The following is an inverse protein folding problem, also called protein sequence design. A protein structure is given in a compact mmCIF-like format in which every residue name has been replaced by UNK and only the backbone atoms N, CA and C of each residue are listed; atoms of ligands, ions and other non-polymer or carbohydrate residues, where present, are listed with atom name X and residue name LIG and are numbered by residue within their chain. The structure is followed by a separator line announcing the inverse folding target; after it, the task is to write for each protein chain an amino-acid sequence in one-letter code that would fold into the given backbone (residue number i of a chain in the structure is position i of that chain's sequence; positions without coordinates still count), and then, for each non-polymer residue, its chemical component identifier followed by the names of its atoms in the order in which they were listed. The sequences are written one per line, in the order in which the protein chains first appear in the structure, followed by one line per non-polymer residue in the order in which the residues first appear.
data_IF_549821222666
#
_entry.id   IF_549821222666
#
_cell.length_a   1.000
_cell.length_b   1.000
_cell.length_c   1.000
_cell.angle_alpha   90.00
_cell.angle_beta   90.00
_cell.angle_gamma   90.00
#
_symmetry.space_group_name_H-M   'P 1'
#
loop_
_entity.id
_entity.type
_entity.pdbx_description
1 polymer ?
#
# COMPACT_ATOMS: atom_id res chain seq x y z
N UNK A 1 14.92 0.90 21.42
CA UNK A 1 14.51 -0.48 20.80
C UNK A 1 13.07 -0.57 20.26
N UNK A 2 12.70 -0.99 19.25
CA UNK A 2 11.63 -1.54 18.61
C UNK A 2 11.34 -2.79 19.20
N UNK A 3 9.75 -3.18 18.94
CA UNK A 3 9.30 -4.48 19.32
C UNK A 3 8.15 -4.88 18.33
N UNK A 4 8.25 -5.76 16.90
CA UNK A 4 7.42 -6.12 16.34
C UNK A 4 7.11 -7.72 16.13
N UNK A 5 5.54 -7.81 16.26
CA UNK A 5 5.36 -9.39 16.28
C UNK A 5 4.37 -8.97 15.23
N UNK A 6 4.32 -9.92 14.29
CA UNK A 6 3.69 -10.51 13.17
C UNK A 6 2.86 -11.78 13.29
N UNK A 7 1.64 -12.25 13.89
CA UNK A 7 1.86 -13.66 13.77
C UNK A 7 1.67 -14.36 14.83
N UNK A 8 1.75 -13.51 15.60
CA UNK A 8 2.76 -14.23 17.41
C UNK A 8 4.55 -14.67 17.12
N UNK A 9 4.58 -14.42 15.90
CA UNK A 9 6.15 -14.37 15.74
C UNK A 9 7.10 -12.66 15.72
N UNK A 10 8.14 -12.85 17.00
CA UNK A 10 8.76 -11.83 16.90
C UNK A 10 9.78 -11.37 15.36
N UNK A 11 9.71 -10.63 14.40
CA UNK A 11 10.46 -9.72 13.52
C UNK A 11 11.36 -8.96 14.08
N UNK A 12 10.88 -8.02 15.23
CA UNK A 12 12.07 -7.33 15.74
C UNK A 12 11.94 -7.22 17.25
N UNK A 13 12.71 -7.65 18.07
CA UNK A 13 12.72 -8.15 19.43
C UNK A 13 14.13 -7.44 20.05
N UNK A 14 13.73 -6.59 21.53
CA UNK A 14 14.40 -5.59 21.88
C UNK A 14 15.85 -6.31 22.58
N UNK A 15 15.80 -7.79 22.76
CA UNK A 15 16.49 -9.00 23.33
C UNK A 15 17.72 -9.38 22.18
N UNK A 16 16.42 -9.70 21.35
CA UNK A 16 17.56 -10.11 19.22
C UNK A 16 18.04 -9.76 18.67
N UNK A 17 17.13 -8.64 18.42
CA UNK A 17 17.40 -7.65 17.10
C UNK A 17 16.54 -8.53 16.27
N UNK A 18 16.69 -7.90 15.07
CA UNK A 18 15.92 -7.98 13.66
C UNK A 18 16.39 -9.83 13.28
N UNK A 19 15.45 -10.63 13.54
CA UNK A 19 15.15 -11.98 12.84
C UNK A 19 16.49 -12.11 11.50
N UNK A 20 16.81 -13.16 11.37
CA UNK A 20 17.83 -12.95 10.13
C UNK A 20 17.63 -13.39 8.68
N UNK A 21 18.17 -12.90 7.63
CA UNK A 21 17.04 -12.78 6.51
C UNK A 21 16.66 -13.69 5.80
N UNK A 22 17.37 -15.46 6.43
CA UNK A 22 16.76 -16.16 5.68
C UNK A 22 15.35 -16.46 6.25
N UNK A 23 15.05 -16.42 7.94
CA UNK A 23 13.76 -16.25 8.48
C UNK A 23 13.21 -15.55 8.16
N UNK A 24 13.56 -13.63 8.27
CA UNK A 24 12.35 -13.27 6.84
C UNK A 24 11.92 -13.56 5.70
N UNK A 25 12.34 -13.80 4.97
CA UNK A 25 12.20 -14.73 3.63
C UNK A 25 11.15 -15.15 3.53
N UNK A 26 10.74 -15.66 4.74
CA UNK A 26 9.57 -16.19 4.85
C UNK A 26 8.07 -15.66 4.63
N UNK A 27 8.28 -14.30 4.85
CA UNK A 27 7.39 -13.13 5.68
C UNK A 27 7.16 -12.19 4.25
N UNK A 28 8.56 -11.74 3.36
CA UNK A 28 8.80 -10.96 1.95
C UNK A 28 8.42 -11.46 0.95
N UNK A 29 7.23 -10.50 0.27
CA UNK A 29 6.49 -11.29 -0.81
C UNK A 29 5.08 -12.64 -0.84
N UNK A 30 5.51 -13.02 0.17
CA UNK A 30 4.59 -14.50 0.35
C UNK A 30 3.20 -13.53 1.83
N UNK A 31 4.01 -13.07 2.94
CA UNK A 31 2.96 -12.76 3.93
C UNK A 31 2.90 -11.48 4.14
N UNK A 32 3.80 -10.60 3.51
CA UNK A 32 3.81 -9.42 3.99
C UNK A 32 4.51 -8.79 2.44
N UNK A 33 3.43 -7.78 2.07
CA UNK A 33 3.68 -7.07 0.94
C UNK A 33 3.79 -5.73 1.25
N UNK A 34 4.67 -4.96 -0.15
CA UNK A 34 5.05 -3.50 0.35
C UNK A 34 4.75 -2.79 -1.28
N UNK A 35 4.29 -1.85 -0.74
CA UNK A 35 4.55 -0.60 -2.47
C UNK A 35 4.81 0.21 -1.94
N UNK A 36 5.99 1.05 -2.97
CA UNK A 36 7.12 1.67 -2.43
C UNK A 36 6.17 3.14 -2.98
N UNK A 37 7.00 4.33 -2.38
CA UNK A 37 6.13 5.34 -3.26
C UNK A 37 6.54 6.14 -4.35
N UNK A 38 7.92 5.20 -5.15
CA UNK A 38 8.04 6.28 -6.87
C UNK A 38 7.37 4.30 -7.66
N UNK A 39 6.45 4.44 -8.28
CA UNK A 39 6.32 2.77 -9.17
C UNK A 39 7.13 2.90 -10.00
N UNK A 40 7.90 4.14 -11.00
CA UNK A 40 8.75 3.70 -11.92
C UNK A 40 10.29 3.43 -11.49
N UNK A 41 10.58 4.05 -10.27
CA UNK A 41 12.16 3.82 -10.11
C UNK A 41 12.03 2.03 -8.89
N UNK A 42 10.61 1.59 -9.14
CA UNK A 42 10.60 0.39 -8.35
C UNK A 42 10.46 -0.97 -9.49
N UNK A 43 10.37 -0.42 -10.94
CA UNK A 43 10.45 -1.36 -11.68
C UNK A 43 10.98 -1.51 -12.69
N UNK A 44 12.21 -3.29 -12.48
CA UNK A 44 13.60 -2.73 -13.01
C UNK A 44 13.53 -2.76 -14.86
N UNK A 45 14.03 -1.37 -15.44
CA UNK A 45 13.74 -1.05 -16.72
C UNK A 45 14.18 -2.35 -17.47
N UNK A 46 15.04 -3.21 -17.38
CA UNK A 46 15.72 -4.44 -18.01
C UNK A 46 14.55 -5.80 -18.33
N UNK A 47 13.50 -5.24 -17.66
CA UNK A 47 12.45 -6.51 -18.06
C UNK A 47 11.32 -5.98 -17.95
N UNK A 48 10.54 -7.00 -18.83
CA UNK A 48 8.91 -6.78 -19.24
C UNK A 48 8.10 -6.76 -18.23
N UNK A 49 7.24 -6.35 -17.96
CA UNK A 49 6.24 -6.09 -16.56
C UNK A 49 5.62 -7.38 -16.65
N UNK A 50 5.62 -8.77 -17.33
CA UNK A 50 4.94 -9.85 -17.19
C UNK A 50 6.17 -10.83 -16.00
N UNK A 51 7.52 -10.64 -16.95
CA UNK A 51 8.50 -11.15 -15.84
C UNK A 51 8.21 -11.00 -14.75
N UNK A 52 8.25 -9.75 -14.28
CA UNK A 52 8.76 -9.13 -13.29
C UNK A 52 7.48 -9.56 -12.21
N UNK A 53 6.36 -9.65 -12.28
CA UNK A 53 5.37 -10.11 -12.33
C UNK A 53 4.89 -11.67 -12.11
N UNK A 54 5.66 -12.63 -13.01
CA UNK A 54 5.46 -14.26 -12.96
C UNK A 54 6.28 -14.37 -12.03
N UNK A 55 7.36 -14.06 -12.31
CA UNK A 55 8.99 -14.62 -11.21
C UNK A 55 8.78 -14.60 -9.82
N UNK A 56 8.08 -13.68 -8.85
CA UNK A 56 7.34 -13.91 -7.72
C UNK A 56 7.12 -14.66 -6.99
N UNK A 57 5.78 -15.22 -8.06
CA UNK A 57 4.93 -16.26 -8.10
C UNK A 57 5.18 -17.19 -8.48
N UNK A 58 6.40 -17.68 -9.14
CA UNK A 58 7.27 -19.23 -9.08
C UNK A 58 7.77 -19.19 -8.19
N UNK A 59 8.40 -18.41 -7.76
CA UNK A 59 9.88 -18.85 -6.45
C UNK A 59 9.01 -18.90 -5.12
N UNK A 60 7.79 -17.45 -4.93
CA UNK A 60 7.18 -17.94 -3.12
C UNK A 60 6.17 -18.92 -3.68
N UNK A 61 5.11 -19.31 -4.70
CA UNK A 61 4.34 -19.40 -4.44
C UNK A 61 4.19 -21.09 -5.03
N UNK A 62 5.57 -21.28 -6.01
CA UNK A 62 5.84 -22.71 -6.46
C UNK A 62 4.75 -22.90 -7.65
N UNK A 63 4.15 -21.81 -8.59
CA UNK A 63 3.11 -22.38 -9.33
C UNK A 63 4.19 -22.34 -10.86
N UNK A 64 3.41 -22.92 -11.80
CA UNK A 64 4.15 -23.33 -12.67
C UNK A 64 4.19 -21.84 -13.76
N UNK A 65 5.02 -21.45 -14.64
CA UNK A 65 5.01 -20.09 -15.21
C UNK A 65 3.47 -20.00 -16.51
N UNK A 66 2.65 -21.22 -16.55
CA UNK A 66 1.46 -20.86 -17.32
C UNK A 66 0.64 -20.34 -16.15
N UNK A 67 0.36 -20.70 -14.81
CA UNK A 67 -0.31 -20.50 -13.83
C UNK A 67 -0.04 -19.06 -13.55
N UNK A 68 1.18 -18.70 -12.99
CA UNK A 68 2.07 -17.46 -12.48
C UNK A 68 1.26 -16.61 -14.12
N UNK A 69 1.81 -16.53 -15.20
CA UNK A 69 1.55 -15.92 -16.54
C UNK A 69 -0.62 -15.68 -16.31
N UNK A 70 -1.23 -16.60 -16.20
CA UNK A 70 -2.58 -16.36 -16.15
C UNK A 70 -2.73 -15.49 -15.04
N UNK A 71 -2.56 -15.77 -13.37
CA UNK A 71 -2.89 -14.81 -12.29
C UNK A 71 -2.35 -13.68 -12.79
N UNK A 72 -1.04 -13.70 -13.19
CA UNK A 72 -0.42 -11.76 -13.79
C UNK A 72 -1.60 -11.32 -14.42
N UNK A 73 -2.21 -11.62 -15.59
CA UNK A 73 -3.08 -11.46 -16.41
C UNK A 73 -4.64 -10.36 -15.55
N UNK A 74 -5.21 -11.75 -14.98
CA UNK A 74 -6.15 -11.16 -14.54
C UNK A 74 -5.56 -10.24 -13.44
N UNK A 75 -4.70 -10.41 -12.99
CA UNK A 75 -4.45 -9.14 -11.75
C UNK A 75 -4.42 -8.04 -12.35
N UNK A 76 -3.53 -7.88 -13.38
CA UNK A 76 -3.54 -6.92 -14.17
C UNK A 76 -5.04 -6.17 -14.58
N UNK A 77 -6.06 -7.01 -15.00
CA UNK A 77 -7.12 -6.41 -15.34
C UNK A 77 -8.04 -6.33 -14.04
N UNK A 78 -7.88 -7.04 -12.85
CA UNK A 78 -8.40 -6.43 -11.69
C UNK A 78 -7.90 -4.84 -11.21
N UNK A 79 -6.95 -4.90 -11.55
CA UNK A 79 -6.28 -3.21 -11.13
C UNK A 79 -6.61 -2.40 -12.43
N UNK A 80 -7.28 -2.57 -13.35
CA UNK A 80 -8.04 -1.75 -14.15
C UNK A 80 -7.38 -1.51 -14.94
N UNK A 81 -6.16 -2.56 -15.66
CA UNK A 81 -5.24 -2.41 -17.00
C UNK A 81 -6.12 -2.73 -18.08
N UNK A 82 -7.02 -2.13 -19.10
CA UNK A 82 -7.53 -2.37 -20.16
C UNK A 82 -7.04 -3.19 -21.14
N UNK A 83 -5.65 -3.16 -21.21
CA UNK A 83 -5.27 -4.12 -22.44
C UNK A 83 -4.20 -4.74 -21.60
N UNK A 84 -4.64 -5.63 -20.44
CA UNK A 84 -3.65 -6.48 -19.64
C UNK A 84 -2.26 -7.31 -20.71
N UNK A 85 -2.76 -8.05 -21.83
CA UNK A 85 -1.69 -8.80 -22.74
C UNK A 85 -0.53 -7.33 -23.45
N UNK A 86 -1.02 -6.32 -23.36
CA UNK A 86 -0.07 -5.13 -24.08
C UNK A 86 0.80 -4.82 -23.03
N UNK A 87 0.41 -4.97 -21.86
CA UNK A 87 1.40 -4.48 -20.27
C UNK A 87 1.65 -5.17 -20.24
N UNK A 88 1.44 -6.32 -19.85
CA UNK A 88 2.32 -7.39 -20.00
C UNK A 88 3.40 -7.72 -20.46
N UNK A 89 3.36 -7.39 -22.00
CA UNK A 89 4.40 -7.70 -22.85
C UNK A 89 5.60 -6.61 -23.26
N UNK A 90 4.91 -5.23 -22.52
CA UNK A 90 5.78 -4.05 -22.20
C UNK A 90 6.64 -3.77 -21.28
N UNK A 91 7.51 -3.18 -21.62
CA UNK A 91 8.90 -2.46 -20.31
C UNK A 91 8.01 -1.69 -19.59
N UNK A 92 9.09 -1.28 -18.50
CA UNK A 92 8.30 0.04 -18.02
C UNK A 92 8.15 0.95 -18.04
N UNK A 93 9.12 2.13 -19.04
CA UNK A 93 9.11 2.69 -19.82
C UNK A 93 8.48 2.97 -20.79
N UNK A 94 7.34 2.17 -20.98
CA UNK A 94 6.73 2.18 -22.39
C UNK A 94 4.75 2.36 -21.58
N UNK A 95 4.61 2.58 -20.36
CA UNK A 95 3.84 2.83 -19.67
C UNK A 95 3.86 3.99 -18.67
N UNK A 96 2.65 4.62 -18.38
CA UNK A 96 2.04 5.69 -17.72
C UNK A 96 2.46 5.41 -16.26
N UNK A 97 2.42 6.85 -15.68
CA UNK A 97 2.93 5.96 -14.04
C UNK A 97 2.15 5.47 -13.47
N UNK A 98 0.60 5.88 -13.98
CA UNK A 98 -0.39 5.41 -13.01
C UNK A 98 -0.17 4.06 -13.11
N UNK A 99 -0.38 4.12 -14.66
CA UNK A 99 -0.31 2.15 -14.68
C UNK A 99 0.70 1.23 -14.43
N UNK A 100 2.08 2.29 -13.92
CA UNK A 100 3.07 1.30 -13.47
C UNK A 100 2.75 1.45 -11.69
N UNK A 101 1.99 2.04 -11.53
CA UNK A 101 1.21 2.12 -9.91
C UNK A 101 0.58 0.98 -9.65
N UNK A 102 -0.32 0.90 -10.51
CA UNK A 102 -1.15 -0.64 -10.53
C UNK A 102 -0.42 -1.66 -10.67
N UNK A 103 0.28 -1.95 -11.85
CA UNK A 103 1.39 -2.79 -11.52
C UNK A 103 1.90 -3.46 -10.50
N UNK A 104 2.32 -1.82 -9.94
CA UNK A 104 2.92 -2.34 -8.75
C UNK A 104 2.52 -2.80 -7.46
N UNK A 105 0.71 -2.45 -7.81
CA UNK A 105 0.00 -2.76 -6.77
C UNK A 105 -0.30 -4.77 -7.21
N UNK A 106 -0.91 -4.49 -8.29
CA UNK A 106 -1.24 -6.35 -8.75
C UNK A 106 0.40 -7.29 -8.24
N UNK A 107 1.82 -6.74 -8.68
CA UNK A 107 2.70 -7.42 -7.95
C UNK A 107 2.67 -7.47 -6.64
N UNK A 108 2.66 -6.42 -5.57
CA UNK A 108 1.88 -6.63 -4.30
C UNK A 108 1.33 -7.17 -3.90
N UNK A 109 -0.07 -7.74 -4.08
CA UNK A 109 -0.75 -8.58 -4.09
C UNK A 109 -0.98 -9.99 -4.66
N UNK A 110 0.01 -10.05 -5.80
CA UNK A 110 0.48 -11.65 -6.69
C UNK A 110 0.85 -12.64 -5.73
N UNK A 111 1.31 -12.64 -5.01
CA UNK A 111 1.02 -13.76 -3.47
C UNK A 111 0.13 -13.72 -2.59
N UNK A 112 -0.71 -13.44 -2.29
CA UNK A 112 -1.78 -13.38 -1.64
C UNK A 112 -1.86 -12.81 -0.59
N UNK A 113 -1.18 -11.67 0.01
CA UNK A 113 -0.31 -11.22 1.21
C UNK A 113 -1.40 -11.05 2.51
N UNK A 114 -1.09 -11.55 3.73
CA UNK A 114 -1.73 -11.13 4.93
C UNK A 114 -2.05 -9.41 5.52
N UNK A 115 -0.69 -9.17 5.12
CA UNK A 115 -0.49 -7.95 5.36
C UNK A 115 -0.04 -6.61 4.02
N UNK A 116 -0.51 -5.59 4.03
CA UNK A 116 0.12 -5.16 2.53
C UNK A 116 0.57 -3.57 3.78
N UNK A 117 1.67 -2.97 2.83
CA UNK A 117 2.15 -2.17 3.33
C UNK A 117 2.30 -0.93 2.50
N UNK A 118 1.86 -0.22 1.99
CA UNK A 118 1.69 1.26 1.32
C UNK A 118 2.42 2.60 1.63
N UNK A 119 3.40 2.43 1.18
CA UNK A 119 4.11 3.69 1.41
C UNK A 119 3.56 4.95 0.31
N UNK A 120 2.99 5.85 0.38
CA UNK A 120 2.43 7.00 0.13
C UNK A 120 2.49 6.53 -1.62
N UNK A 121 0.98 5.33 -1.60
CA UNK A 121 0.70 5.20 -2.93
C UNK A 121 -0.32 5.45 -3.82
N UNK A 122 -0.10 6.97 -4.03
CA UNK A 122 -0.87 7.94 -4.35
C UNK A 122 -0.05 8.97 -4.71
N UNK A 123 1.10 9.38 -4.47
CA UNK A 123 2.13 10.52 -4.24
C UNK A 123 2.36 10.53 -6.01
N UNK A 124 2.40 11.67 -6.76
CA UNK A 124 3.05 11.99 -8.16
C UNK A 124 1.73 11.70 -8.72
N UNK A 125 0.86 11.30 -8.46
CA UNK A 125 -0.42 11.08 -9.24
C UNK A 125 -1.86 11.93 -9.13
N UNK A 126 -2.55 12.64 -10.85
CA UNK A 126 -3.46 13.42 -10.55
C UNK A 126 -4.31 12.72 -9.60
N UNK A 127 -5.47 14.11 -9.40
CA UNK A 127 -6.28 13.45 -8.55
C UNK A 127 -7.62 12.63 -8.40
N UNK A 128 -7.91 12.50 -10.12
CA UNK A 128 -8.93 11.28 -10.75
C UNK A 128 -8.16 9.94 -9.93
N UNK A 129 -6.90 9.70 -10.35
CA UNK A 129 -6.31 8.55 -10.62
C UNK A 129 -5.81 8.41 -9.23
N UNK A 130 -5.85 9.30 -7.96
CA UNK A 130 -5.09 8.80 -6.67
C UNK A 130 -6.79 8.45 -6.39
N UNK A 131 -8.18 8.91 -6.56
CA UNK A 131 -9.37 8.63 -5.85
C UNK A 131 -9.34 7.05 -6.76
N UNK A 132 -8.91 6.56 -8.01
CA UNK A 132 -8.78 5.16 -8.42
C UNK A 132 -8.29 4.26 -7.56
N UNK A 133 -7.11 4.88 -7.35
CA UNK A 133 -5.96 3.86 -6.79
C UNK A 133 -6.31 3.04 -5.38
N UNK A 134 -6.90 5.09 -4.49
CA UNK A 134 -7.42 4.25 -3.13
C UNK A 134 -8.54 3.51 -3.34
N UNK A 135 -9.33 3.52 -4.04
CA UNK A 135 -10.77 2.49 -4.25
C UNK A 135 -10.10 1.50 -4.80
N UNK A 136 -9.26 0.96 -5.31
CA UNK A 136 -8.98 -0.48 -6.06
C UNK A 136 -8.07 -0.75 -4.46
N UNK A 137 -7.11 -0.33 -3.94
CA UNK A 137 -6.66 -0.58 -2.70
C UNK A 137 -7.61 -0.71 -1.60
N UNK A 138 -9.10 -0.26 -1.17
CA UNK A 138 -9.94 -0.52 -0.27
C UNK A 138 -10.42 -2.12 -0.69
N UNK A 139 -10.67 -2.42 -2.30
CA UNK A 139 -11.39 -3.19 -2.82
C UNK A 139 -10.33 -4.70 -2.81
N UNK A 140 -9.42 -4.50 -3.25
CA UNK A 140 -8.51 -5.58 -2.46
C UNK A 140 -8.08 -6.35 -1.05
N UNK A 141 -8.23 -4.90 -0.26
CA UNK A 141 -7.88 -5.33 0.72
C UNK A 141 -9.20 -6.10 1.64
N UNK A 142 -10.43 -5.39 0.95
CA UNK A 142 -12.04 -6.44 1.33
C UNK A 142 -12.18 -7.89 0.67
N UNK A 143 -11.56 -7.62 -0.60
CA UNK A 143 -11.40 -9.32 -1.11
C UNK A 143 -10.59 -10.24 -1.05
N UNK A 144 -9.38 -9.68 -0.57
CA UNK A 144 -7.86 -10.24 0.05
C UNK A 144 -8.10 -10.88 1.52
N UNK A 145 -9.16 -10.00 2.65
CA UNK A 145 -9.16 -10.15 4.17
C UNK A 145 -7.63 -9.85 4.86
N UNK A 146 -7.09 -8.67 3.76
CA UNK A 146 -5.85 -8.43 4.73
C UNK A 146 -5.73 -7.24 5.40
N UNK A 147 -5.12 -7.30 6.17
CA UNK A 147 -4.81 -5.80 6.92
C UNK A 147 -3.85 -5.20 6.29
N UNK A 148 -4.05 -3.47 6.26
CA UNK A 148 -3.30 -2.42 5.40
C UNK A 148 -2.63 -1.44 6.52
N UNK A 149 -1.39 -1.18 6.19
CA UNK A 149 -0.58 -0.26 6.65
C UNK A 149 -0.58 1.11 5.76
N UNK A 150 -0.61 2.14 5.60
CA UNK A 150 -0.93 3.19 4.98
C UNK A 150 0.13 4.35 5.81
N UNK A 151 0.81 4.50 4.90
CA UNK A 151 1.98 5.75 5.13
C UNK A 151 1.48 6.77 4.31
N UNK A 152 1.03 8.14 4.95
CA UNK A 152 0.62 9.14 3.85
C UNK A 152 0.09 10.37 4.66
N UNK A 153 0.84 11.43 4.11
CA UNK A 153 0.35 13.02 4.34
C UNK A 153 -0.75 13.69 4.53
N UNK A 154 -1.85 12.74 3.49
CA UNK A 154 -2.73 13.17 3.20
C UNK A 154 -4.25 12.75 3.83
N UNK A 155 -4.38 13.67 4.89
CA UNK A 155 -5.38 13.38 5.93
C UNK A 155 -7.05 12.97 5.10
N UNK A 156 -7.05 13.73 4.03
CA UNK A 156 -8.28 12.89 2.80
C UNK A 156 -8.41 11.25 3.13
N UNK A 157 -7.32 11.05 2.51
CA UNK A 157 -6.99 9.28 2.47
C UNK A 157 -6.90 8.74 3.56
N UNK A 158 -6.66 9.44 4.83
CA UNK A 158 -6.65 8.63 5.69
C UNK A 158 -8.10 8.78 7.03
N UNK A 159 -8.96 9.92 6.38
CA UNK A 159 -10.10 9.72 6.67
C UNK A 159 -11.48 9.12 6.21
N UNK A 160 -10.70 8.24 4.66
CA UNK A 160 -11.31 7.69 4.03
C UNK A 160 -11.01 6.32 4.12
N UNK A 161 -10.05 6.17 4.56
CA UNK A 161 -9.59 4.49 4.35
C UNK A 161 -9.23 3.65 5.69
N UNK A 162 -9.07 4.43 6.22
CA UNK A 162 -8.39 3.84 7.47
C UNK A 162 -9.39 3.87 9.18
N UNK A 163 -9.01 2.74 9.78
CA UNK A 163 -9.62 2.48 11.10
C UNK A 163 -9.21 3.27 12.13
N UNK A 164 -7.50 3.49 11.82
CA UNK A 164 -6.79 3.84 13.40
C UNK A 164 -5.77 4.74 12.75
N UNK A 165 -5.29 5.66 13.17
CA UNK A 165 -3.97 6.42 12.98
C UNK A 165 -3.13 6.50 14.01
N UNK A 166 -1.68 6.54 13.97
CA UNK A 166 -0.77 6.43 14.22
C UNK A 166 -0.17 8.05 13.79
N UNK A 167 -0.16 9.16 14.47
CA UNK A 167 0.91 10.43 14.21
C UNK A 167 2.41 10.38 14.70
N UNK A 168 2.86 10.59 13.31
CA UNK A 168 4.59 10.24 14.02
C UNK A 168 5.52 11.78 13.70
N UNK A 169 6.68 12.09 14.73
CA UNK A 169 6.79 13.37 14.46
C UNK A 169 8.32 12.53 14.86
N UNK A 170 9.66 13.33 13.93
CA UNK A 170 11.05 13.00 14.09
C UNK A 170 11.52 11.71 14.30
N UNK A 171 10.57 10.72 13.59
CA UNK A 171 10.39 9.04 14.01
C UNK A 171 9.90 8.79 15.67
N UNK A 172 9.18 9.51 16.06
CA UNK A 172 8.22 9.14 17.48
C UNK A 172 7.06 9.17 17.14
N UNK A 173 6.05 7.87 17.77
CA UNK A 173 4.88 8.13 17.95
C UNK A 173 4.48 9.62 18.75
N UNK A 174 3.57 10.43 18.54
CA UNK A 174 3.30 11.75 19.48
C UNK A 174 1.73 11.54 19.70
N UNK A 175 0.44 10.53 18.75
CA UNK A 175 -0.64 10.22 19.11
C UNK A 175 -1.27 9.20 18.29
N UNK A 176 -2.23 8.69 19.01
CA UNK A 176 -2.75 7.01 18.34
C UNK A 176 -3.62 7.09 18.83
N UNK A 177 -4.84 6.75 17.69
CA UNK A 177 -6.47 6.63 17.97
C UNK A 177 -7.13 5.91 16.80
N UNK A 178 -8.93 5.78 17.08
CA UNK A 178 -9.54 5.81 16.02
C UNK A 178 -9.13 6.62 14.74
N UNK A 179 -9.46 6.70 13.77
CA UNK A 179 -10.32 7.46 12.77
C UNK A 179 -10.42 9.27 13.14
N UNK A 180 -11.74 9.32 13.74
CA UNK A 180 -12.61 9.27 14.07
C UNK A 180 -12.09 10.33 15.23
N UNK A 181 -11.73 10.29 16.34
CA UNK A 181 -11.27 10.84 17.37
C UNK A 181 -10.44 11.87 17.19
N UNK A 182 -8.98 10.78 16.62
CA UNK A 182 -7.97 11.67 15.65
C UNK A 182 -8.65 13.17 15.13
N UNK A 183 -9.05 12.95 14.28
CA UNK A 183 -9.53 13.81 13.35
C UNK A 183 -10.81 14.84 13.89
N UNK A 184 -11.12 14.55 14.68
CA UNK A 184 -12.34 15.55 15.49
C UNK A 184 -11.76 16.24 16.77
N UNK A 185 -11.33 15.24 17.44
CA UNK A 185 -10.67 15.72 18.60
C UNK A 185 -9.13 15.56 19.05
N UNK A 186 -7.73 15.54 18.41
CA UNK A 186 -6.76 15.93 18.90
C UNK A 186 -6.46 16.23 20.13
N UNK A 187 -5.92 15.66 20.50
CA UNK A 187 -4.85 15.94 22.13
C UNK A 187 -3.88 16.63 22.05
N UNK A 188 -3.11 15.83 20.96
CA UNK A 188 -1.06 16.89 20.47
C UNK A 188 -1.38 18.07 19.84
N UNK A 189 -0.22 18.82 20.44
CA UNK A 189 -0.73 19.98 19.51
C UNK A 189 0.19 20.08 18.28
N UNK A 190 0.90 19.11 18.36
CA UNK A 190 1.46 18.62 16.36
C UNK A 190 0.61 18.24 15.99
N UNK A 191 -0.09 17.16 16.69
CA UNK A 191 -1.82 16.82 15.52
C UNK A 191 -2.44 17.96 15.26
N UNK A 192 -2.77 18.65 16.27
CA UNK A 192 -3.72 20.10 16.16
C UNK A 192 -3.13 20.85 14.72
N UNK A 193 -1.91 21.41 15.29
CA UNK A 193 -1.11 22.06 13.81
C UNK A 193 -1.08 21.13 12.29
N UNK A 194 -0.68 20.07 12.62
CA UNK A 194 -0.53 19.36 11.24
C UNK A 194 -2.50 19.39 10.29
N UNK A 195 -3.19 19.15 11.37
CA UNK A 195 -4.91 18.99 10.94
C UNK A 195 -5.17 20.56 10.65
N UNK A 196 -4.53 21.62 11.51
CA UNK A 196 -5.05 23.05 10.60
C UNK A 196 -4.45 23.78 9.50
N UNK A 197 -3.29 23.11 9.23
CA UNK A 197 -2.04 23.52 8.05
C UNK A 197 -2.65 22.95 7.01
N UNK A 198 -3.34 21.84 6.64
CA UNK A 198 -4.45 21.52 5.54
C UNK A 198 -6.06 21.72 5.41
N UNK A 199 -6.41 22.67 6.56
CA UNK A 199 -8.23 23.19 6.43
C UNK A 199 -7.78 24.34 5.97
N UNK A 200 -6.75 25.58 5.73
CA UNK A 200 -6.10 26.51 5.74
C UNK A 200 -6.16 26.83 4.01
N UNK A 201 -6.00 25.48 3.38
CA UNK A 201 -6.32 24.95 1.47
C UNK A 201 -7.09 24.70 1.06
N UNK A 202 -8.23 24.45 1.97
CA UNK A 202 -9.71 23.30 1.16
C UNK A 202 -10.62 23.59 2.58
N UNK A 203 -12.23 24.29 2.13
CA UNK A 203 -13.74 24.23 2.45
C UNK A 203 -13.41 23.25 4.00
N UNK A 204 -14.49 23.84 4.47
CA UNK A 204 -14.67 23.40 5.93
C UNK A 204 -15.32 21.95 5.99
N UNK A 205 -15.24 21.61 7.59
CA UNK A 205 -15.32 20.10 7.81
C UNK A 205 -17.09 19.81 8.16
N UNK A 206 -17.85 19.99 6.86
CA UNK A 206 -19.62 19.73 6.62
C UNK A 206 -19.08 18.50 5.86
N UNK A 207 -18.22 17.93 4.93
CA UNK A 207 -18.11 16.78 4.63
C UNK A 207 -18.25 15.14 5.49
N UNK A 208 -17.59 16.00 6.39
CA UNK A 208 -17.57 14.55 7.61
C UNK A 208 -19.14 14.02 8.05
N UNK A 209 -19.67 14.91 7.81
CA UNK A 209 -21.18 14.53 8.45
C UNK A 209 -22.14 13.65 7.61
N UNK A 210 -21.81 13.43 6.04
CA UNK A 210 -22.52 12.66 5.27
C UNK A 210 -22.37 11.13 5.47
N UNK A 211 -21.73 10.84 6.26
CA UNK A 211 -21.92 9.42 6.79
C UNK A 211 -22.79 8.52 7.93
N UNK A 212 -23.36 9.31 7.98
CA UNK A 212 -24.68 8.77 9.43
C UNK A 212 -25.80 9.16 8.92
N UNK A 213 -26.40 8.59 7.49
CA UNK A 213 -27.75 8.32 7.42
C UNK A 213 -27.90 6.81 6.54
#
# INVERSE_FOLDING_TARGET
AGHIVFDGTDLVSPAAGVISQKAMSAFRGKRIAYIPQEPMSNLDPAFKIGYQLVRPMTQVLGISKAEAKAKALQLLETVGINNPQRVFNSYPHEISGGMAQRVLIAGAVSCDPDLLIADEPTTALDVTVQAEVLDLLRDLQKRLGMGMVLVTHNFGVVADLADRVVVMQYGRVVETGDVRSILRNPQEDYTKVLLSSMLEGKTPLTMLTKKDA
#
